data_IF_246922408110
#
_entry.id   IF_246922408110
#
_cell.length_a   1.000
_cell.length_b   1.000
_cell.length_c   1.000
_cell.angle_alpha   90.00
_cell.angle_beta   90.00
_cell.angle_gamma   90.00
#
_symmetry.space_group_name_H-M   'P 1'
#
loop_
_entity.id
_entity.type
_entity.pdbx_description
1 polymer ?
#
# COMPACT_ATOMS: atom_id res chain seq x y z
N UNK A 1 -7.85 35.74 1.44
CA UNK A 1 -8.92 34.52 0.81
C UNK A 1 -8.25 33.15 0.99
N UNK A 2 -8.71 32.32 2.08
CA UNK A 2 -9.45 32.18 3.16
C UNK A 2 -10.17 30.66 2.59
N UNK A 3 -9.63 29.32 2.62
CA UNK A 3 -9.99 28.79 1.90
C UNK A 3 -10.52 27.61 3.26
N UNK A 4 -11.81 27.85 3.67
CA UNK A 4 -12.67 26.88 4.50
C UNK A 4 -13.02 26.41 3.97
N UNK A 5 -13.25 24.72 4.18
CA UNK A 5 -14.29 24.30 4.99
C UNK A 5 -13.89 22.67 4.96
N UNK A 6 -14.16 21.94 5.63
CA UNK A 6 -15.04 21.37 6.90
C UNK A 6 -13.99 20.27 7.54
N UNK A 7 -14.61 20.62 9.23
CA UNK A 7 -14.31 19.40 10.08
C UNK A 7 -15.40 18.53 9.88
N UNK A 8 -15.03 17.58 9.85
CA UNK A 8 -15.94 16.20 9.98
C UNK A 8 -14.99 15.25 11.20
N UNK A 9 -15.47 14.84 12.02
CA UNK A 9 -15.13 14.05 12.97
C UNK A 9 -15.75 12.66 12.44
N UNK A 10 -14.26 11.62 12.48
CA UNK A 10 -15.02 10.34 11.83
C UNK A 10 -15.78 10.19 10.55
N UNK A 11 -14.64 10.34 9.40
CA UNK A 11 -14.82 9.36 8.57
C UNK A 11 -13.43 9.47 7.88
N UNK A 12 -12.94 8.07 7.11
CA UNK A 12 -11.79 7.97 6.52
C UNK A 12 -11.72 8.75 5.21
N UNK A 13 -11.18 10.20 5.26
CA UNK A 13 -11.62 11.30 4.43
C UNK A 13 -9.96 11.11 3.68
N UNK A 14 -9.68 10.24 2.96
CA UNK A 14 -8.58 10.33 2.06
C UNK A 14 -7.41 11.86 1.98
N UNK A 15 -6.51 11.62 2.63
CA UNK A 15 -5.52 12.50 2.25
C UNK A 15 -5.47 13.77 0.94
N UNK A 16 -5.10 14.73 0.83
CA UNK A 16 -5.26 15.41 -0.44
C UNK A 16 -4.40 14.93 -1.25
N UNK A 17 -5.06 14.88 -2.53
CA UNK A 17 -4.57 14.62 -3.88
C UNK A 17 -2.56 14.58 -4.33
N UNK A 18 -2.29 15.09 -3.21
CA UNK A 18 -0.93 15.16 -3.61
C UNK A 18 0.04 14.69 -2.01
N UNK A 19 -1.10 14.09 -1.29
CA UNK A 19 -0.04 13.53 -0.30
C UNK A 19 0.08 11.95 -0.17
N UNK A 20 1.27 11.60 -0.03
CA UNK A 20 1.79 10.10 -0.02
C UNK A 20 1.30 9.50 0.61
N UNK A 21 0.16 7.95 0.31
CA UNK A 21 -0.39 7.14 0.37
C UNK A 21 0.23 5.71 1.02
N UNK A 22 0.51 5.70 2.29
CA UNK A 22 1.15 4.24 2.40
C UNK A 22 0.30 3.27 3.22
N UNK A 23 0.70 2.19 1.97
CA UNK A 23 -0.42 0.53 2.34
C UNK A 23 0.47 0.16 2.98
N UNK A 24 0.17 -0.79 4.04
CA UNK A 24 0.86 -1.83 4.77
C UNK A 24 -0.27 -3.00 4.96
N UNK A 25 0.15 -4.31 4.16
CA UNK A 25 -0.70 -5.32 3.75
C UNK A 25 0.18 -6.47 5.03
N UNK A 26 -0.81 -6.60 5.43
CA UNK A 26 -0.26 -7.89 7.25
C UNK A 26 -1.31 -9.05 7.06
N UNK A 27 -1.08 -9.95 7.28
CA UNK A 27 -1.73 -10.86 7.14
C UNK A 27 -1.52 -12.49 7.59
N UNK A 28 -2.11 -13.71 7.44
CA UNK A 28 -0.87 -14.77 7.95
C UNK A 28 -0.30 -14.82 6.64
N UNK A 29 0.54 -15.76 6.81
CA UNK A 29 1.82 -16.15 5.94
C UNK A 29 0.49 -17.46 4.54
N UNK A 30 0.56 -16.96 3.87
CA UNK A 30 0.30 -17.87 2.39
C UNK A 30 -1.19 -16.65 1.93
N UNK A 31 -1.73 -15.64 2.47
CA UNK A 31 -3.02 -14.78 2.35
C UNK A 31 -2.06 -13.68 1.26
N UNK A 32 -1.36 -14.52 0.54
CA UNK A 32 -1.31 -13.37 -0.84
C UNK A 32 -0.42 -12.30 -0.69
N UNK A 33 -0.43 -11.41 0.42
CA UNK A 33 -0.05 -10.13 0.70
C UNK A 33 0.98 -9.54 -0.50
N UNK A 34 2.12 -10.68 -0.37
CA UNK A 34 3.10 -10.18 -1.32
C UNK A 34 2.66 -9.88 -2.99
N UNK A 35 1.53 -10.74 -3.07
CA UNK A 35 0.85 -11.16 -4.56
C UNK A 35 0.06 -10.21 -4.77
N UNK A 36 -0.56 -9.39 -4.16
CA UNK A 36 -1.49 -7.92 -4.30
C UNK A 36 -1.01 -6.95 -3.90
N UNK A 37 0.75 -6.69 -3.33
CA UNK A 37 1.51 -5.92 -3.34
C UNK A 37 2.00 -5.39 -4.82
N UNK A 38 2.24 -6.73 -5.84
CA UNK A 38 2.37 -6.11 -6.74
C UNK A 38 1.75 -6.08 -7.58
N UNK A 39 0.29 -6.64 -7.17
CA UNK A 39 -0.94 -6.22 -8.19
C UNK A 39 -1.02 -4.62 -7.87
N UNK A 40 -1.34 -3.82 -6.69
CA UNK A 40 -1.33 -2.58 -6.58
C UNK A 40 -0.19 -2.03 -7.07
N UNK A 41 1.25 -2.59 -6.80
CA UNK A 41 2.77 -1.52 -7.64
C UNK A 41 2.16 -1.83 -9.40
N UNK A 42 1.73 -2.41 -9.94
CA UNK A 42 1.86 -2.75 -11.21
C UNK A 42 3.16 -3.82 -12.08
N UNK A 43 3.55 -4.30 -11.45
CA UNK A 43 4.92 -4.72 -11.28
C UNK A 43 5.20 -5.66 -10.47
N UNK A 44 5.79 -6.93 -10.65
CA UNK A 44 6.66 -7.96 -9.76
C UNK A 44 7.57 -7.12 -8.81
N UNK A 45 7.03 -6.66 -7.99
CA UNK A 45 8.25 -5.75 -6.93
C UNK A 45 8.48 -6.81 -5.47
N UNK A 46 7.69 -7.42 -5.23
CA UNK A 46 8.23 -8.40 -4.17
C UNK A 46 7.74 -9.93 -4.69
N UNK A 47 8.63 -10.80 -3.98
CA UNK A 47 8.77 -12.06 -4.17
C UNK A 47 7.55 -12.87 -3.85
N UNK A 48 6.69 -13.34 -4.91
CA UNK A 48 5.28 -13.77 -4.68
C UNK A 48 5.71 -15.06 -5.19
N UNK A 49 5.06 -16.34 -4.71
CA UNK A 49 5.09 -17.46 -4.88
C UNK A 49 3.76 -18.64 -4.19
N UNK A 50 3.27 -19.40 -4.61
CA UNK A 50 2.56 -20.60 -3.77
C UNK A 50 3.76 -21.33 -3.04
N UNK A 51 3.46 -20.47 -1.57
CA UNK A 51 4.06 -21.72 -0.61
C UNK A 51 3.55 -21.77 0.73
N UNK A 52 3.55 -23.35 1.37
CA UNK A 52 3.21 -23.56 3.02
C UNK A 52 4.04 -23.03 3.58
N UNK A 53 5.21 -22.90 3.49
CA UNK A 53 6.31 -21.41 4.56
C UNK A 53 6.37 -20.10 4.25
N UNK A 54 6.68 -19.27 4.87
CA UNK A 54 6.61 -17.64 5.04
C UNK A 54 8.23 -17.86 3.76
N UNK A 55 7.71 -16.81 2.87
CA UNK A 55 8.51 -16.82 1.89
C UNK A 55 9.65 -15.28 2.15
N UNK A 56 8.35 -14.31 2.47
CA UNK A 56 8.94 -12.46 3.71
C UNK A 56 9.01 -13.56 4.90
N UNK A 57 10.65 -12.48 4.88
CA UNK A 57 11.34 -13.00 6.27
C UNK A 57 11.34 -11.66 6.92
N UNK A 58 11.33 -10.35 6.08
CA UNK A 58 11.63 -9.06 6.37
C UNK A 58 9.94 -8.27 5.70
N UNK A 59 9.98 -7.03 6.61
CA UNK A 59 9.19 -6.22 5.90
C UNK A 59 10.10 -4.93 5.03
N UNK A 60 9.27 -5.20 3.73
CA UNK A 60 10.25 -4.28 2.33
C UNK A 60 8.97 -3.24 1.92
N UNK A 61 9.52 -2.25 1.94
CA UNK A 61 8.83 -0.80 0.98
C UNK A 61 8.95 -0.46 -0.09
N UNK A 62 7.81 -0.90 -1.30
CA UNK A 62 8.22 -0.67 -2.75
C UNK A 62 7.20 0.52 -2.87
N UNK A 63 7.40 1.83 -4.14
CA UNK A 63 6.66 2.88 -4.04
C UNK A 63 6.00 2.92 -5.61
N UNK A 64 5.26 3.57 -6.11
CA UNK A 64 4.83 3.41 -7.11
C UNK A 64 4.09 4.84 -7.66
N UNK A 65 4.01 5.07 -8.58
CA UNK A 65 2.97 6.60 -9.01
C UNK A 65 2.28 5.97 -9.75
N UNK A 66 0.92 6.48 -9.66
CA UNK A 66 -0.57 6.19 -10.22
C UNK A 66 -0.78 7.00 -11.33
N UNK A 67 -2.18 6.40 -12.22
CA UNK A 67 -2.11 7.43 -13.33
C UNK A 67 -2.50 8.39 -13.01
N UNK A 68 -2.85 8.79 -11.93
CA UNK A 68 -3.62 10.14 -11.41
C UNK A 68 -2.84 11.39 -11.16
N UNK A 69 -1.25 10.29 -10.61
CA UNK A 69 -0.11 11.23 -9.68
C UNK A 69 0.05 10.92 -8.66
N UNK A 70 -1.10 10.13 -8.10
CA UNK A 70 -0.95 9.36 -6.76
C UNK A 70 0.59 8.85 -6.59
N UNK A 71 1.00 9.33 -5.51
CA UNK A 71 2.36 8.38 -4.81
C UNK A 71 1.61 7.48 -3.81
N UNK A 72 1.88 6.37 -4.06
CA UNK A 72 1.76 5.34 -2.97
C UNK A 72 2.67 4.44 -2.32
N UNK A 73 2.88 4.62 -1.35
CA UNK A 73 4.40 3.30 -0.89
C UNK A 73 3.37 2.13 -0.75
N UNK A 74 4.22 0.98 -0.86
CA UNK A 74 3.58 -0.48 -0.09
C UNK A 74 4.23 -1.19 0.73
N UNK A 75 3.78 -1.34 1.89
CA UNK A 75 4.81 -2.28 2.91
C UNK A 75 4.32 -4.03 2.61
N UNK A 76 4.93 -4.82 1.91
CA UNK A 76 5.11 -6.16 2.58
C UNK A 76 5.66 -6.66 4.29
N UNK A 77 4.74 -7.74 4.56
CA UNK A 77 4.72 -8.08 6.10
C UNK A 77 5.37 -9.47 5.54
N UNK A 78 6.53 -10.29 6.94
CA UNK A 78 6.00 -11.41 6.91
C UNK A 78 4.55 -11.84 7.09
#
# INVERSE_FOLDING_TARGET
MGGSSVLAVDDWEIASHNDVRTLVLFGRTGNGKSSTGNSILGRKAFESRASSSGITTSCEMQTTTMNDGQIVNVIDSP
#
